data_IF_333094848658
#
_entry.id   IF_333094848658
#
_cell.length_a   1.000
_cell.length_b   1.000
_cell.length_c   1.000
_cell.angle_alpha   90.00
_cell.angle_beta   90.00
_cell.angle_gamma   90.00
#
_symmetry.space_group_name_H-M   'P 1'
#
loop_
_entity.id
_entity.type
_entity.pdbx_description
1 polymer ?
#
# COMPACT_ATOMS: atom_id res chain seq x y z
N UNK A 1 23.40 -25.68 -13.30
CA UNK A 1 23.41 -24.02 -13.81
C UNK A 1 22.54 -23.77 -14.08
N UNK A 2 21.61 -24.60 -15.60
CA UNK A 2 20.65 -23.91 -15.54
C UNK A 2 18.97 -24.12 -14.71
N UNK A 3 19.18 -25.00 -13.86
CA UNK A 3 18.63 -25.12 -12.43
C UNK A 3 18.53 -24.29 -11.64
N UNK A 4 19.57 -23.20 -11.08
CA UNK A 4 19.47 -21.99 -10.64
C UNK A 4 18.77 -21.31 -11.00
N UNK A 5 18.41 -20.78 -12.05
CA UNK A 5 17.33 -20.03 -12.86
C UNK A 5 16.47 -20.01 -12.07
N UNK A 6 15.87 -21.32 -12.17
CA UNK A 6 15.24 -22.17 -12.42
C UNK A 6 14.18 -21.16 -11.09
N UNK A 7 14.86 -21.85 -10.32
CA UNK A 7 14.87 -21.67 -8.49
C UNK A 7 14.84 -20.21 -8.01
N UNK A 8 15.33 -19.28 -8.95
CA UNK A 8 15.00 -18.15 -8.41
C UNK A 8 14.30 -17.29 -8.69
N UNK A 9 13.28 -17.71 -10.16
CA UNK A 9 11.86 -17.22 -10.50
C UNK A 9 10.78 -17.89 -9.23
N UNK A 10 11.18 -19.03 -8.98
CA UNK A 10 9.76 -19.36 -7.93
C UNK A 10 10.26 -18.53 -6.76
N UNK A 11 11.43 -18.14 -6.32
CA UNK A 11 11.42 -17.33 -4.92
C UNK A 11 10.77 -16.26 -5.33
N UNK A 12 10.47 -15.87 -6.94
CA UNK A 12 10.35 -13.80 -6.61
C UNK A 12 8.24 -14.30 -6.90
N UNK A 13 8.10 -15.36 -7.23
CA UNK A 13 6.30 -15.86 -7.25
C UNK A 13 6.14 -15.56 -5.91
N UNK A 14 6.88 -16.41 -5.13
CA UNK A 14 6.23 -15.96 -3.54
C UNK A 14 5.94 -15.28 -2.48
N UNK A 15 7.01 -14.11 -3.25
CA UNK A 15 6.95 -12.87 -3.08
C UNK A 15 6.35 -11.81 -3.10
N UNK A 16 5.65 -12.01 -4.42
CA UNK A 16 4.60 -11.31 -5.06
C UNK A 16 2.91 -12.10 -3.99
N UNK A 17 2.97 -13.22 -4.10
CA UNK A 17 2.21 -13.89 -3.10
C UNK A 17 1.97 -13.31 -1.64
N UNK A 18 2.86 -13.29 -0.85
CA UNK A 18 3.02 -12.80 0.02
C UNK A 18 2.45 -11.44 0.60
N UNK A 19 2.96 -10.51 -0.62
CA UNK A 19 2.77 -8.98 -0.24
C UNK A 19 1.08 -8.71 -0.77
N UNK A 20 0.55 -9.39 -1.66
CA UNK A 20 -0.95 -9.62 -1.78
C UNK A 20 -1.88 -9.62 -0.10
N UNK A 21 -1.18 -10.48 0.13
CA UNK A 21 -2.24 -11.15 1.55
C UNK A 21 -1.94 -10.54 2.87
N UNK A 22 -1.50 -9.07 2.87
CA UNK A 22 -1.48 -8.23 4.09
C UNK A 22 -2.02 -6.68 3.29
N UNK A 23 -3.03 -6.96 2.09
CA UNK A 23 -3.93 -5.78 1.44
C UNK A 23 -4.60 -5.41 2.62
N UNK A 24 -4.98 -4.52 3.00
CA UNK A 24 -5.84 -3.46 4.17
C UNK A 24 -7.68 -4.26 3.56
N UNK A 25 -7.98 -4.21 4.29
CA UNK A 25 -9.78 -4.07 4.59
C UNK A 25 -10.39 -2.96 4.31
N UNK A 26 -11.25 -2.58 3.56
CA UNK A 26 -11.73 -0.92 3.11
C UNK A 26 -12.54 -0.58 4.45
N UNK A 27 -12.72 0.13 4.91
CA UNK A 27 -13.86 0.79 5.49
C UNK A 27 -15.61 0.28 4.95
N UNK A 28 -16.42 -0.28 5.81
CA UNK A 28 -17.95 -0.83 5.21
C UNK A 28 -18.38 -0.08 4.46
N UNK A 29 -18.61 1.53 4.46
CA UNK A 29 -19.12 2.39 4.39
C UNK A 29 -18.53 3.35 3.00
N UNK A 30 -17.07 2.95 2.29
CA UNK A 30 -17.15 2.94 1.17
C UNK A 30 -17.11 2.63 0.29
N UNK A 31 -17.87 3.52 -0.70
CA UNK A 31 -18.13 2.79 -1.81
C UNK A 31 -16.43 2.22 -2.98
N UNK A 32 -16.82 1.25 -3.80
CA UNK A 32 -15.71 0.97 -4.66
C UNK A 32 -14.99 1.77 -5.21
N UNK A 33 -15.19 2.81 -5.36
CA UNK A 33 -13.88 3.65 -6.20
C UNK A 33 -13.18 4.48 -4.52
N UNK A 34 -13.54 4.39 -3.85
CA UNK A 34 -13.46 4.99 -2.59
C UNK A 34 -12.30 4.01 -2.13
N UNK A 35 -12.49 2.89 -2.16
CA UNK A 35 -12.25 1.44 -1.61
C UNK A 35 -10.58 1.42 -2.38
N UNK A 36 -10.78 1.89 -3.61
CA UNK A 36 -9.57 1.47 -4.74
C UNK A 36 -8.65 2.96 -4.30
N UNK A 37 -9.17 3.92 -3.60
CA UNK A 37 -7.66 5.14 -3.74
C UNK A 37 -7.44 4.97 -1.91
N UNK A 38 -8.74 4.37 -0.89
CA UNK A 38 -8.34 3.90 0.12
C UNK A 38 -7.14 2.86 0.42
N UNK A 39 -7.06 1.61 -0.63
CA UNK A 39 -6.52 0.76 -0.60
C UNK A 39 -4.21 1.18 -1.40
N UNK A 40 -4.77 2.32 -2.12
CA UNK A 40 -3.79 2.70 -2.61
C UNK A 40 -3.22 3.75 -1.52
N UNK A 41 -3.64 4.44 -1.07
CA UNK A 41 -3.27 5.64 -0.13
C UNK A 41 -2.40 4.81 1.20
N UNK A 42 -3.22 3.54 1.63
CA UNK A 42 -2.25 2.49 1.95
C UNK A 42 -0.90 1.97 2.10
N UNK A 43 -0.86 1.45 0.58
CA UNK A 43 0.04 1.14 0.28
C UNK A 43 1.28 2.12 -0.23
N UNK A 44 0.94 3.34 -0.25
CA UNK A 44 2.22 4.66 -0.15
C UNK A 44 2.34 4.77 1.00
N UNK A 45 1.80 5.16 1.69
CA UNK A 45 1.72 5.52 3.15
C UNK A 45 2.82 4.48 3.80
N UNK A 46 2.39 3.20 4.08
CA UNK A 46 3.62 1.88 3.63
C UNK A 46 4.77 2.24 3.68
N UNK A 47 4.84 2.68 2.65
CA UNK A 47 6.83 2.82 1.86
C UNK A 47 6.86 4.52 2.27
N UNK A 48 6.04 5.33 2.56
CA UNK A 48 6.68 6.74 2.62
C UNK A 48 7.15 6.80 4.37
N UNK A 49 6.43 5.55 5.44
CA UNK A 49 7.06 5.12 6.62
C UNK A 49 8.19 5.00 6.83
N UNK A 50 8.31 3.39 5.93
CA UNK A 50 9.60 2.56 5.35
C UNK A 50 10.50 3.45 5.13
N UNK A 51 10.18 4.47 4.52
CA UNK A 51 11.33 5.55 3.58
C UNK A 51 11.68 6.54 4.80
N UNK A 52 11.10 6.21 6.09
CA UNK A 52 11.64 7.82 6.94
C UNK A 52 10.81 9.16 6.94
N UNK A 53 9.72 8.59 5.73
CA UNK A 53 9.27 10.37 5.45
C UNK A 53 7.99 10.77 6.56
N UNK A 54 7.26 11.52 6.53
CA UNK A 54 6.99 12.03 7.34
C UNK A 54 5.15 12.05 7.13
N UNK A 55 4.45 11.94 7.82
CA UNK A 55 2.60 11.36 7.34
C UNK A 55 2.50 12.60 6.91
N UNK A 56 2.28 12.76 5.47
CA UNK A 56 1.97 13.68 4.53
C UNK A 56 1.40 13.29 3.50
N UNK A 57 0.51 12.93 3.41
CA UNK A 57 -0.36 12.37 1.85
C UNK A 57 -0.21 13.34 1.30
N UNK A 58 -0.44 14.53 1.11
CA UNK A 58 -0.21 15.95 0.27
C UNK A 58 0.85 15.50 -0.87
N UNK A 59 2.11 15.10 -0.58
CA UNK A 59 2.86 14.82 -1.19
C UNK A 59 3.12 13.84 -2.66
N UNK A 60 1.44 13.07 -2.43
CA UNK A 60 0.87 12.45 -3.44
C UNK A 60 -0.36 12.70 -4.35
N UNK A 61 -0.03 13.89 -4.21
CA UNK A 61 -1.72 14.51 -4.57
C UNK A 61 -2.11 14.69 -6.35
N UNK A 62 -0.87 13.90 -7.07
CA UNK A 62 -0.81 13.78 -8.49
C UNK A 62 -1.42 12.23 -8.84
N UNK A 63 -1.52 11.75 -7.14
CA UNK A 63 -1.62 10.09 -7.11
C UNK A 63 -3.54 10.26 -7.17
N UNK A 64 -3.98 10.88 -6.84
CA UNK A 64 -5.73 10.38 -6.42
C UNK A 64 -6.20 11.54 -7.24
N UNK A 65 -8.27 11.33 -7.28
CA UNK A 65 -8.45 12.56 -7.60
C UNK A 65 -9.13 13.23 -6.56
N UNK A 66 -9.21 14.71 -6.73
CA UNK A 66 -9.83 15.33 -5.45
C UNK A 66 -10.80 15.07 -4.43
N UNK A 67 -11.88 14.13 -5.81
CA UNK A 67 -13.20 13.77 -5.29
C UNK A 67 -12.92 12.60 -4.15
N UNK A 68 -11.43 11.72 -4.37
CA UNK A 68 -11.47 10.48 -3.59
C UNK A 68 -10.63 11.63 -2.61
N UNK A 69 -9.50 12.75 -2.14
CA UNK A 69 -8.49 12.90 -1.22
C UNK A 69 -9.15 12.07 0.12
N UNK A 70 -9.98 12.03 0.24
CA UNK A 70 -10.88 11.86 2.10
C UNK A 70 -10.38 10.37 1.93
N UNK A 71 -10.81 9.10 1.00
CA UNK A 71 -10.23 8.22 0.90
C UNK A 71 -8.95 7.80 0.72
N UNK A 72 -8.09 8.52 0.18
CA UNK A 72 -6.54 8.05 0.13
C UNK A 72 -6.12 8.63 1.30
N UNK A 73 -6.40 9.99 1.60
CA UNK A 73 -5.68 10.38 3.05
C UNK A 73 -5.78 9.52 4.09
N UNK A 74 -7.05 8.77 4.15
CA UNK A 74 -7.45 8.07 5.35
C UNK A 74 -6.59 6.55 5.34
N UNK A 75 -6.42 6.04 4.33
CA UNK A 75 -6.00 4.82 3.83
C UNK A 75 -4.18 5.14 3.57
N UNK A 76 -4.21 5.98 3.53
CA UNK A 76 -2.37 6.52 3.80
C UNK A 76 -1.85 6.88 5.41
N UNK A 77 -2.84 7.05 6.01
CA UNK A 77 -2.65 7.63 7.35
C UNK A 77 -2.47 6.08 8.21
N UNK A 78 -3.49 5.59 7.92
CA UNK A 78 -3.76 3.63 8.41
C UNK A 78 -2.03 3.70 7.62
N UNK A 79 -1.92 3.09 6.46
CA UNK A 79 -0.69 2.74 5.76
C UNK A 79 0.37 3.42 6.53
N UNK A 80 0.71 4.30 7.27
CA UNK A 80 1.64 5.37 7.70
C UNK A 80 1.91 4.45 8.89
N UNK A 81 0.61 4.50 9.54
CA UNK A 81 0.76 3.97 11.42
C UNK A 81 1.29 2.71 11.24
N UNK A 82 0.34 1.88 10.34
CA UNK A 82 0.90 0.47 10.60
C UNK A 82 2.38 0.30 10.28
N UNK A 83 3.02 0.59 9.21
CA UNK A 83 4.56 0.39 9.12
C UNK A 83 4.90 1.02 9.86
N UNK A 84 4.82 2.00 10.73
CA UNK A 84 5.66 2.36 12.16
C UNK A 84 5.44 1.49 13.30
N UNK A 85 4.59 0.66 13.58
CA UNK A 85 3.83 0.13 14.24
C UNK A 85 4.95 -1.73 14.30
N UNK A 86 4.75 -2.02 13.18
CA UNK A 86 5.48 -3.58 13.02
C UNK A 86 6.92 -3.06 12.48
N UNK A 87 7.58 -3.64 13.25
CA UNK A 87 9.03 -3.95 13.59
C UNK A 87 9.80 -5.32 13.18
#
# INVERSE_FOLDING_TARGET
MKVRSIAFVLAVALFSSAAMADAPTCPANMVKAECVYFKEGYAVGNEDAKASLSNAYQRHEDSYDSRFESAFSKGYEQGWKDAKTKK
#
